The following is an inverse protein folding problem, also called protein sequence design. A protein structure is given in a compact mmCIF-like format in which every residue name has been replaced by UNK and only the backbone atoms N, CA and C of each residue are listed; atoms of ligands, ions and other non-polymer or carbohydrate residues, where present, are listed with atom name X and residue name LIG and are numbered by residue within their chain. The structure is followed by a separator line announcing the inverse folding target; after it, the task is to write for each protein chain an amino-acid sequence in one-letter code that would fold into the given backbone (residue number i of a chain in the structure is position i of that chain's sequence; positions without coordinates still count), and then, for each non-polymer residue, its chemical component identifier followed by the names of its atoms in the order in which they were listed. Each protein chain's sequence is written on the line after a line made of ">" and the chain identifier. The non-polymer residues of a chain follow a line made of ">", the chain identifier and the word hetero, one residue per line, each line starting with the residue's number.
data_IF_175293934000
#
_entry.id   IF_175293934000
#
_cell.length_a   1.000
_cell.length_b   1.000
_cell.length_c   1.000
_cell.angle_alpha   90.00
_cell.angle_beta   90.00
_cell.angle_gamma   90.00
#
_symmetry.space_group_name_H-M   'P 1'
#
loop_
_entity.id
_entity.type
_entity.pdbx_description
1 polymer ?
#
# COMPACT_ATOMS: atom_id res chain seq x y z
N UNK A 1 -12.79 20.38 22.59
CA UNK A 1 -13.09 21.51 21.41
C UNK A 1 -12.62 21.13 20.39
N UNK A 2 -11.52 21.05 20.48
CA UNK A 2 -9.68 20.68 19.20
C UNK A 2 -10.81 19.16 18.25
N UNK A 3 -10.99 18.48 19.50
CA UNK A 3 -11.21 17.58 18.29
C UNK A 3 -12.70 16.93 17.67
N UNK A 4 -13.48 17.52 18.14
CA UNK A 4 -14.86 17.97 17.80
C UNK A 4 -14.70 18.54 16.43
N UNK A 5 -13.80 19.76 16.55
CA UNK A 5 -13.48 20.84 15.50
C UNK A 5 -13.47 19.92 14.31
N UNK A 6 -12.04 19.31 14.76
CA UNK A 6 -10.96 18.58 13.80
C UNK A 6 -12.08 17.68 12.31
N UNK A 7 -12.82 16.51 13.84
CA UNK A 7 -13.51 15.56 12.72
C UNK A 7 -14.99 16.46 12.80
N UNK A 8 -15.39 17.41 12.54
CA UNK A 8 -16.94 18.05 12.26
C UNK A 8 -16.23 18.73 10.49
N UNK A 9 -15.63 19.44 11.15
CA UNK A 9 -15.00 20.70 9.64
C UNK A 9 -14.10 20.31 9.06
N UNK A 10 -12.37 20.46 9.45
CA UNK A 10 -11.70 20.38 9.25
C UNK A 10 -11.20 19.18 8.43
N UNK A 11 -11.78 18.10 8.87
CA UNK A 11 -11.52 16.62 8.20
C UNK A 11 -12.64 16.20 6.45
N UNK A 12 -14.06 16.98 6.71
CA UNK A 12 -15.17 17.52 5.74
C UNK A 12 -13.96 18.35 4.77
N UNK A 13 -13.60 19.42 5.05
CA UNK A 13 -13.31 20.30 4.03
C UNK A 13 -11.50 19.70 3.61
N UNK A 14 -10.83 18.41 4.10
CA UNK A 14 -9.66 18.30 3.58
C UNK A 14 -10.51 17.36 2.60
N UNK A 15 -11.34 16.51 3.05
CA UNK A 15 -11.62 15.41 1.93
C UNK A 15 -12.14 16.13 0.78
N UNK A 16 -12.73 16.82 0.82
CA UNK A 16 -13.77 17.78 -0.13
C UNK A 16 -12.63 18.54 -1.19
N UNK A 17 -11.68 18.91 -0.47
CA UNK A 17 -10.97 19.90 -1.60
C UNK A 17 -9.86 19.21 -2.08
N UNK A 18 -9.60 17.82 -1.56
CA UNK A 18 -8.11 17.16 -1.71
C UNK A 18 -8.32 15.77 -2.01
N UNK A 19 -9.72 15.91 -1.67
CA UNK A 19 -9.70 14.18 -2.18
C UNK A 19 -11.58 13.25 -2.59
N UNK A 20 -11.27 13.78 -3.92
CA UNK A 20 -12.63 14.06 -4.85
C UNK A 20 -13.35 12.83 -4.63
N UNK A 21 -12.23 11.52 -5.10
CA UNK A 21 -12.92 10.35 -5.03
C UNK A 21 -12.85 9.37 -3.76
N UNK A 22 -12.99 10.06 -2.70
CA UNK A 22 -13.39 9.52 -1.31
C UNK A 22 -14.90 10.13 -0.96
N UNK A 23 -15.75 8.85 -0.01
CA UNK A 23 -16.96 8.93 0.08
C UNK A 23 -16.49 8.77 1.46
N UNK A 24 -17.08 9.80 2.98
CA UNK A 24 -17.12 9.86 4.10
C UNK A 24 -18.18 8.52 4.54
N UNK A 25 -18.09 7.29 4.90
CA UNK A 25 -18.95 6.57 4.98
C UNK A 25 -19.35 7.24 6.53
N UNK A 26 -18.81 7.21 7.86
CA UNK A 26 -18.97 7.97 8.89
C UNK A 26 -17.97 8.64 9.89
N UNK A 27 -18.36 9.52 10.45
CA UNK A 27 -17.34 10.27 11.17
C UNK A 27 -18.36 10.16 12.82
N UNK A 28 -17.42 9.98 13.61
CA UNK A 28 -17.88 10.36 15.03
C UNK A 28 -17.53 9.73 15.91
N UNK A 29 -17.12 11.38 17.30
CA UNK A 29 -16.03 11.02 18.18
C UNK A 29 -14.74 11.22 17.24
N UNK A 30 -13.76 9.92 17.36
CA UNK A 30 -12.68 9.82 17.16
C UNK A 30 -12.55 9.09 15.86
N UNK A 31 -13.47 8.63 15.75
CA UNK A 31 -13.73 7.40 14.69
C UNK A 31 -14.44 8.25 13.43
N UNK A 32 -13.29 7.29 12.62
CA UNK A 32 -13.65 7.51 10.88
C UNK A 32 -13.57 6.41 10.07
N UNK A 33 -14.68 6.43 9.14
CA UNK A 33 -14.73 5.44 8.49
C UNK A 33 -14.74 6.15 6.97
N UNK A 34 -14.03 5.61 5.76
CA UNK A 34 -13.40 6.69 4.73
C UNK A 34 -13.90 4.83 3.76
N UNK A 35 -14.53 5.99 1.93
CA UNK A 35 -14.67 4.74 1.68
C UNK A 35 -14.12 5.22 0.40
N UNK A 36 -13.28 4.74 -1.01
CA UNK A 36 -13.25 6.03 -1.90
C UNK A 36 -11.83 4.61 -2.83
N UNK A 37 -11.58 5.50 -3.95
CA UNK A 37 -10.08 5.16 -4.41
C UNK A 37 -9.18 5.23 -3.67
N UNK A 38 -8.38 3.51 -4.06
CA UNK A 38 -7.90 3.44 -3.02
C UNK A 38 -6.49 4.33 -2.53
N UNK A 39 -5.88 4.35 -3.70
CA UNK A 39 -4.85 5.45 -3.65
C UNK A 39 -5.31 6.88 -3.14
N UNK A 40 -6.00 7.52 -2.64
CA UNK A 40 -6.76 8.45 -2.53
C UNK A 40 -6.98 8.32 -1.08
N UNK A 41 -7.34 7.14 -0.95
CA UNK A 41 -7.94 6.56 0.81
C UNK A 41 -6.30 6.86 1.30
N UNK A 42 -5.29 6.45 0.76
CA UNK A 42 -4.23 5.81 1.49
C UNK A 42 -3.13 7.54 1.32
N UNK A 43 -3.84 8.27 0.71
CA UNK A 43 -3.01 9.67 0.93
C UNK A 43 -4.16 10.33 1.59
N UNK A 44 -4.96 10.49 1.76
CA UNK A 44 -6.20 10.81 3.02
C UNK A 44 -5.36 10.15 4.47
N UNK A 45 -5.50 9.17 4.54
CA UNK A 45 -5.09 8.61 5.88
C UNK A 45 -3.50 9.39 6.42
N UNK A 46 -2.52 9.48 5.41
CA UNK A 46 -1.27 10.12 6.06
C UNK A 46 -1.72 11.36 6.21
N UNK A 47 -2.47 12.42 5.08
CA UNK A 47 -2.67 13.81 5.71
C UNK A 47 -3.78 13.40 6.61
N UNK A 48 -4.57 13.01 6.90
CA UNK A 48 -5.22 12.90 8.31
C UNK A 48 -4.34 12.59 9.56
N UNK A 49 -3.64 11.33 9.64
CA UNK A 49 -2.41 11.47 10.58
C UNK A 49 -1.40 12.36 10.89
N UNK A 50 -0.80 13.31 9.73
CA UNK A 50 -0.58 14.37 10.02
C UNK A 50 -1.29 15.96 10.63
N UNK A 51 -1.89 15.70 10.32
CA UNK A 51 -3.17 17.30 10.77
C UNK A 51 -3.74 16.79 12.64
N UNK A 52 -3.89 15.39 12.70
CA UNK A 52 -4.60 15.23 13.84
C UNK A 52 -3.04 14.98 14.71
N UNK A 53 -1.98 15.09 14.73
CA UNK A 53 -0.51 15.02 15.31
C UNK A 53 -0.61 15.99 15.49
N UNK A 54 -1.02 17.29 14.98
CA UNK A 54 -0.42 18.73 15.19
C UNK A 54 -1.81 19.46 16.68
N UNK A 55 -2.27 18.74 16.67
CA UNK A 55 -3.71 18.62 17.39
C UNK A 55 -2.59 17.92 19.35
N UNK A 56 -1.51 17.63 19.61
CA UNK A 56 -1.49 17.15 20.36
C UNK A 56 -1.88 15.83 21.48
N UNK A 57 -3.41 15.52 20.99
CA UNK A 57 -4.29 14.87 21.65
C UNK A 57 -4.20 13.75 22.11
N UNK A 58 -3.26 12.92 20.98
CA UNK A 58 -3.18 11.59 20.42
C UNK A 58 -2.66 11.23 19.55
N UNK A 59 -2.78 9.67 18.86
CA UNK A 59 -1.87 9.04 17.95
C UNK A 59 -3.52 8.60 16.94
N UNK A 60 -2.94 8.31 15.77
CA UNK A 60 -3.83 7.87 14.78
C UNK A 60 -3.10 6.24 14.66
N UNK A 61 -4.21 5.18 14.63
CA UNK A 61 -4.03 4.25 13.83
C UNK A 61 -5.20 3.97 12.56
N UNK A 62 -4.81 3.33 11.28
CA UNK A 62 -5.43 3.24 10.30
C UNK A 62 -5.20 1.62 9.82
N UNK A 63 -7.02 1.19 9.55
CA UNK A 63 -6.69 -0.33 9.01
C UNK A 63 -7.53 0.21 7.29
N UNK A 64 -6.16 -0.11 6.63
CA UNK A 64 -7.27 0.04 4.96
C UNK A 64 -7.29 -1.42 4.60
N UNK A 65 -8.03 -1.40 3.81
CA UNK A 65 -8.62 -2.81 3.39
C UNK A 65 -8.89 -2.57 1.86
N UNK A 66 -8.57 -3.34 0.90
CA UNK A 66 -8.95 -3.22 -0.69
C UNK A 66 -10.06 -4.58 -1.00
N UNK A 67 -10.99 -4.16 -1.64
CA UNK A 67 -12.85 -4.74 -1.73
C UNK A 67 -12.46 -4.24 -3.54
N UNK A 68 -13.35 -5.80 -3.96
CA UNK A 68 -13.66 -5.43 -5.62
C UNK A 68 -15.26 -4.17 -5.81
N UNK A 69 -15.49 -4.50 -6.39
CA UNK A 69 -16.61 -3.32 -6.60
C UNK A 69 -18.35 -4.14 -6.35
N UNK A 70 -17.92 -5.72 -6.18
CA UNK A 70 -19.17 -6.55 -5.90
C UNK A 70 -19.63 -7.03 -4.33
N UNK A 71 -18.19 -6.89 -3.80
CA UNK A 71 -17.84 -7.04 -2.06
C UNK A 71 -18.97 -6.16 -1.26
N UNK A 72 -19.66 -7.07 -0.67
CA UNK A 72 -20.42 -6.55 0.57
C UNK A 72 -19.63 -5.10 0.98
N UNK A 73 -19.81 -3.96 1.50
CA UNK A 73 -19.46 -2.72 2.15
C UNK A 73 -19.41 -3.43 3.78
N UNK A 74 -20.52 -3.66 4.18
CA UNK A 74 -20.42 -4.33 5.41
C UNK A 74 -18.98 -5.37 5.96
N UNK A 75 -18.59 -6.21 4.68
CA UNK A 75 -17.57 -7.23 4.79
C UNK A 75 -16.71 -6.10 5.18
N UNK A 76 -16.29 -5.29 3.96
CA UNK A 76 -15.61 -4.62 3.68
C UNK A 76 -14.84 -3.48 5.30
N UNK A 77 -16.21 -3.26 5.75
CA UNK A 77 -15.87 -1.99 7.02
C UNK A 77 -15.11 -3.20 8.12
N UNK A 78 -15.73 -4.18 7.94
CA UNK A 78 -15.37 -5.92 9.31
C UNK A 78 -13.98 -6.25 9.02
N UNK A 79 -13.58 -6.08 7.96
CA UNK A 79 -12.04 -6.28 6.83
C UNK A 79 -10.83 -5.12 7.43
N UNK A 80 -11.60 -3.78 7.44
CA UNK A 80 -11.22 -2.59 7.71
C UNK A 80 -10.67 -2.64 9.28
N UNK A 81 -11.86 -2.86 10.38
CA UNK A 81 -12.40 -2.76 11.72
C UNK A 81 -10.85 -3.88 12.19
N UNK A 82 -10.99 -5.34 11.64
CA UNK A 82 -10.02 -5.96 12.44
C UNK A 82 -8.16 -5.23 11.73
N UNK A 83 -8.01 -4.92 10.65
CA UNK A 83 -7.09 -4.12 10.01
C UNK A 83 -7.08 -3.16 11.33
N UNK A 84 -7.33 -2.61 11.82
CA UNK A 84 -7.07 -1.28 12.93
C UNK A 84 -7.00 -2.59 13.79
N UNK A 85 -7.01 -2.84 14.44
CA UNK A 85 -7.02 -3.72 15.83
C UNK A 85 -5.05 -4.21 15.36
N UNK A 86 -5.26 -4.86 13.97
CA UNK A 86 -3.65 -5.20 13.78
C UNK A 86 -2.70 -4.41 13.73
N UNK A 87 -2.80 -2.90 13.05
CA UNK A 87 -2.53 -1.77 13.75
C UNK A 87 -1.87 -1.42 14.85
N UNK A 88 -3.38 -1.39 15.56
CA UNK A 88 -2.98 -0.44 17.38
C UNK A 88 -2.09 -1.74 18.04
N UNK A 89 -2.17 -2.79 17.38
CA UNK A 89 -0.84 -3.95 17.84
C UNK A 89 -0.67 -3.80 19.72
N UNK A 90 -1.96 -3.90 20.29
CA UNK A 90 -1.92 -3.82 21.92
C UNK A 90 -0.69 -4.94 22.53
N UNK A 91 -0.49 -5.53 21.85
CA UNK A 91 0.05 -6.68 22.79
C UNK A 91 2.12 -6.35 22.33
N UNK A 92 1.78 -5.31 21.53
CA UNK A 92 3.43 -4.92 21.21
C UNK A 92 3.67 -3.71 22.07
N UNK A 93 4.74 -3.61 22.33
CA UNK A 93 5.86 -2.56 23.30
C UNK A 93 5.33 -1.14 22.17
N UNK A 94 5.30 -1.14 21.20
CA UNK A 94 5.41 -0.14 20.11
C UNK A 94 3.48 0.31 19.67
N UNK A 95 2.60 -0.12 20.64
CA UNK A 95 1.12 -0.09 20.36
C UNK A 95 0.54 1.25 20.05
N UNK A 96 -0.21 1.83 18.57
CA UNK A 96 -0.56 2.33 18.52
C UNK A 96 -0.02 3.47 16.98
N UNK A 97 -0.26 4.49 16.28
CA UNK A 97 0.21 5.41 15.60
C UNK A 97 1.10 4.31 14.35
N UNK A 98 0.22 3.27 14.29
CA UNK A 98 0.74 2.52 12.76
C UNK A 98 -1.01 2.46 11.98
N UNK A 99 -0.52 2.06 10.38
CA UNK A 99 -1.39 1.38 9.48
C UNK A 99 -0.96 0.14 9.32
N UNK A 100 -2.49 -0.30 8.97
CA UNK A 100 -1.93 -2.01 8.36
C UNK A 100 -2.95 -1.80 7.15
N UNK A 101 -2.46 -2.11 6.27
CA UNK A 101 -2.50 -2.06 4.91
C UNK A 101 -2.23 -3.68 4.38
N UNK A 102 -3.71 -4.43 3.97
CA UNK A 102 -2.86 -5.94 3.20
C UNK A 102 -2.94 -6.72 4.35
N UNK A 103 -2.74 -6.86 5.93
CA UNK A 103 -3.01 -7.49 6.78
C UNK A 103 -1.30 -7.02 6.84
N UNK A 104 -0.71 -6.00 6.75
CA UNK A 104 1.01 -5.28 6.80
C UNK A 104 0.65 -4.64 7.93
N UNK A 105 0.93 -4.63 8.93
CA UNK A 105 1.33 -3.35 9.98
C UNK A 105 2.65 -2.27 9.85
N UNK A 106 2.60 -1.47 9.56
CA UNK A 106 3.66 -0.54 9.32
C UNK A 106 3.62 0.59 9.95
N UNK A 107 4.73 1.05 9.97
CA UNK A 107 4.41 2.16 10.79
C UNK A 107 4.26 3.22 9.24
N UNK A 108 3.64 4.46 9.68
CA UNK A 108 3.55 5.96 9.09
C UNK A 108 4.84 6.31 7.64
N UNK A 109 5.83 5.64 8.27
CA UNK A 109 7.01 6.12 7.12
C UNK A 109 7.14 5.19 6.71
N UNK A 110 6.98 3.99 7.01
CA UNK A 110 7.19 2.74 6.42
C UNK A 110 5.72 3.02 5.03
N UNK A 111 4.79 3.44 5.71
CA UNK A 111 3.71 3.20 4.71
C UNK A 111 3.84 4.52 3.73
N UNK A 112 4.64 5.29 4.07
CA UNK A 112 4.68 6.35 3.03
C UNK A 112 5.62 6.16 2.11
N UNK A 113 7.11 5.40 2.81
CA UNK A 113 8.05 4.61 1.57
C UNK A 113 7.10 3.46 0.61
N UNK A 114 6.00 2.58 1.36
CA UNK A 114 5.77 1.68 0.28
C UNK A 114 4.64 2.77 -1.19
N UNK A 115 3.78 3.19 -0.63
CA UNK A 115 3.05 4.10 -1.48
C UNK A 115 4.20 5.25 -2.54
N UNK A 116 5.19 5.59 -2.37
CA UNK A 116 6.38 6.39 -3.21
C UNK A 116 7.25 4.90 -4.07
N UNK A 117 7.30 4.32 -3.43
CA UNK A 117 8.28 3.21 -4.32
C UNK A 117 7.12 2.46 -5.61
N UNK A 118 5.92 2.26 -4.60
CA UNK A 118 5.07 1.95 -5.76
C UNK A 118 4.59 2.66 -6.89
N UNK A 119 5.00 4.31 -6.64
CA UNK A 119 4.62 5.43 -7.77
C UNK A 119 5.77 4.90 -8.52
N UNK A 120 6.82 5.06 -8.28
CA UNK A 120 8.38 5.14 -8.66
C UNK A 120 7.87 3.81 -10.22
N UNK A 121 7.56 2.35 -9.36
CA UNK A 121 7.04 1.28 -10.18
C UNK A 121 6.21 1.75 -11.23
N UNK A 122 5.26 2.30 -11.59
CA UNK A 122 4.10 2.38 -11.93
C UNK A 122 4.58 3.28 -12.86
N UNK A 123 5.08 4.67 -12.72
CA UNK A 123 6.00 5.39 -13.90
C UNK A 123 7.45 5.19 -14.39
N UNK A 124 7.79 3.79 -13.55
CA UNK A 124 8.95 2.55 -14.50
C UNK A 124 8.32 1.87 -15.58
N UNK A 125 6.57 1.51 -15.33
CA UNK A 125 5.99 0.95 -16.16
C UNK A 125 5.81 1.94 -17.65
N UNK A 126 4.99 2.80 -17.32
CA UNK A 126 4.51 3.82 -17.57
C UNK A 126 5.75 4.50 -18.99
N UNK A 127 7.04 4.35 -18.75
CA UNK A 127 7.80 5.48 -19.39
C UNK A 127 8.42 4.00 -20.09
N UNK A 128 8.14 2.75 -20.56
CA UNK A 128 8.37 1.75 -20.96
C UNK A 128 9.86 0.53 -19.91
N UNK A 129 10.78 1.14 -19.39
CA UNK A 129 11.71 0.98 -18.56
C UNK A 129 11.45 0.12 -17.78
N UNK A 130 10.54 -0.47 -17.47
CA UNK A 130 9.44 -1.95 -16.59
C UNK A 130 8.44 -2.18 -17.51
N UNK A 131 8.88 -3.27 -18.06
CA UNK A 131 7.88 -4.14 -18.54
C UNK A 131 6.74 -4.48 -17.60
N UNK A 132 5.17 -4.67 -18.13
CA UNK A 132 4.47 -5.21 -17.38
C UNK A 132 4.55 -6.28 -16.97
N UNK A 133 5.31 -7.68 -17.94
CA UNK A 133 5.44 -8.73 -17.53
C UNK A 133 6.68 -8.85 -16.03
N UNK A 134 7.31 -8.14 -16.04
CA UNK A 134 8.43 -8.12 -15.14
C UNK A 134 7.70 -7.29 -13.86
N UNK A 135 6.43 -6.83 -13.87
CA UNK A 135 5.76 -5.94 -12.71
C UNK A 135 4.91 -7.35 -12.20
N UNK A 136 4.66 -8.08 -13.49
CA UNK A 136 3.34 -8.85 -12.83
C UNK A 136 4.39 -10.01 -12.13
N UNK A 137 5.90 -10.66 -12.68
CA UNK A 137 6.64 -11.05 -12.14
C UNK A 137 6.56 -10.91 -10.59
N UNK A 138 7.37 -9.50 -10.33
CA UNK A 138 7.63 -8.53 -8.87
C UNK A 138 6.27 -9.10 -8.24
N UNK A 139 5.07 -8.91 -8.75
CA UNK A 139 4.30 -9.17 -7.90
C UNK A 139 4.02 -10.64 -6.82
N UNK A 140 4.16 -11.68 -7.96
CA UNK A 140 3.70 -12.89 -7.84
C UNK A 140 5.03 -13.76 -6.99
N UNK A 141 6.56 -12.67 -6.74
CA UNK A 141 7.11 -13.35 -6.38
C UNK A 141 7.43 -13.00 -4.43
N UNK A 142 6.40 -11.91 -4.50
CA UNK A 142 5.97 -11.41 -3.02
C UNK A 142 4.85 -12.11 -2.63
N UNK A 143 3.53 -12.58 -3.52
CA UNK A 143 2.60 -13.06 -2.92
C UNK A 143 2.75 -14.40 -1.91
N UNK A 144 3.82 -15.53 -2.22
CA UNK A 144 3.90 -16.45 -0.79
C UNK A 144 4.41 -15.83 0.45
N UNK A 145 4.71 -14.42 0.51
CA UNK A 145 5.67 -13.88 1.80
C UNK A 145 4.32 -12.98 2.21
N UNK A 146 3.01 -12.46 1.66
CA UNK A 146 2.46 -12.10 2.02
C UNK A 146 1.30 -12.75 3.41
N UNK A 147 1.42 -11.96 4.96
CA UNK A 147 0.56 -13.01 6.02
C UNK A 147 -0.78 -13.75 5.38
N UNK A 148 -1.16 -13.58 4.53
CA UNK A 148 -2.52 -14.04 4.06
C UNK A 148 -2.19 -15.52 3.01
N UNK A 149 -0.86 -15.41 2.94
CA UNK A 149 -0.41 -16.95 1.89
C UNK A 149 0.00 -17.87 2.64
N UNK A 150 -1.08 -19.49 2.29
CA UNK A 150 -1.00 -20.37 2.65
C UNK A 150 0.71 -20.95 2.29
N UNK A 151 0.61 -21.28 3.50
CA UNK A 151 1.84 -22.12 4.55
C UNK A 151 2.72 -22.72 2.96
N UNK A 152 2.51 -23.52 2.27
CA UNK A 152 2.70 -24.48 1.26
C UNK A 152 3.20 -23.68 0.58
N UNK A 153 2.98 -22.26 -0.05
CA UNK A 153 3.63 -20.92 -1.20
C UNK A 153 4.70 -20.94 -0.59
N UNK A 154 5.25 -20.60 0.60
CA UNK A 154 6.27 -19.83 1.37
C UNK A 154 8.20 -20.99 0.60
N UNK A 155 7.67 -21.93 0.86
CA UNK A 155 8.52 -23.32 -0.17
C UNK A 155 8.64 -23.08 -2.13
N UNK A 156 8.15 -21.82 -2.63
CA UNK A 156 8.22 -21.06 -3.75
C UNK A 156 9.20 -20.10 -3.71
N UNK A 157 9.66 -19.58 -2.26
CA UNK A 157 10.30 -18.46 -2.43
C UNK A 157 11.89 -18.77 -3.06
N UNK A 158 12.54 -20.15 -2.55
CA UNK A 158 13.44 -20.04 -2.95
C UNK A 158 13.62 -20.44 -4.56
N UNK A 159 12.60 -20.03 -5.66
CA UNK A 159 12.70 -20.11 -6.69
C UNK A 159 12.90 -18.85 -7.29
N UNK A 160 12.52 -17.74 -6.40
CA UNK A 160 11.80 -16.64 -6.66
C UNK A 160 13.45 -15.26 -6.88
N UNK A 161 14.48 -15.40 -6.01
CA UNK A 161 15.74 -15.23 -6.27
C UNK A 161 16.40 -15.57 -7.58
N UNK A 162 17.06 -16.96 -8.37
CA UNK A 162 17.26 -17.02 -9.17
C UNK A 162 16.72 -16.34 -10.66
N UNK A 163 14.71 -16.59 -10.49
CA UNK A 163 14.04 -16.24 -11.62
C UNK A 163 14.83 -14.63 -11.56
N UNK A 164 14.63 -13.57 -10.54
CA UNK A 164 14.95 -12.27 -10.63
C UNK A 164 16.42 -12.19 -11.38
N UNK A 165 17.39 -13.08 -10.89
CA UNK A 165 18.61 -12.68 -11.41
C UNK A 165 18.68 -13.10 -13.19
N UNK A 166 17.92 -13.92 -13.66
CA UNK A 166 17.29 -14.29 -14.75
C UNK A 166 17.13 -13.32 -15.64
N UNK A 167 15.72 -12.63 -15.30
CA UNK A 167 15.19 -11.78 -15.64
C UNK A 167 16.15 -10.78 -15.51
N UNK A 168 17.17 -10.10 -14.96
CA UNK A 168 18.13 -8.85 -14.93
C UNK A 168 19.17 -9.41 -15.36
N UNK A 169 19.21 -10.24 -16.01
CA UNK A 169 20.31 -10.49 -17.81
C UNK A 169 19.94 -11.12 -18.37
N UNK A 170 18.44 -10.96 -18.92
CA UNK A 170 18.13 -10.74 -19.62
C UNK A 170 17.93 -9.55 -20.51
N UNK A 171 17.46 -8.75 -19.78
CA UNK A 171 17.53 -7.41 -20.47
C UNK A 171 18.79 -7.04 -20.49
N UNK A 172 19.65 -7.09 -20.18
CA UNK A 172 21.36 -6.77 -20.81
C UNK A 172 21.40 -7.71 -22.29
N UNK A 173 20.92 -8.46 -22.16
CA UNK A 173 21.10 -9.16 -23.54
C UNK A 173 19.91 -8.40 -24.40
N UNK A 174 19.04 -7.89 -24.26
CA UNK A 174 18.25 -7.13 -24.97
C UNK A 174 18.44 -5.51 -25.50
N UNK A 175 19.70 -5.34 -25.03
CA UNK A 175 19.73 -4.24 -25.18
C UNK A 175 18.97 -2.94 -24.37
N UNK A 176 18.28 -3.74 -22.93
CA UNK A 176 17.30 -2.87 -22.14
C UNK A 176 18.19 -2.11 -21.02
N UNK A 177 19.23 -2.48 -21.33
CA UNK A 177 19.83 -1.71 -19.94
C UNK A 177 19.69 -2.31 -18.78
N UNK A 178 20.11 -1.82 -17.87
CA UNK A 178 20.03 -2.59 -15.95
C UNK A 178 18.36 -2.22 -15.53
N UNK A 179 18.23 -2.74 -14.05
CA UNK A 179 16.68 -2.58 -13.65
C UNK A 179 16.82 -1.16 -13.40
N UNK A 180 15.61 -0.35 -13.56
CA UNK A 180 15.63 1.23 -12.77
C UNK A 180 15.88 1.20 -11.55
N UNK A 181 16.35 2.65 -10.70
CA UNK A 181 16.88 2.44 -9.59
C UNK A 181 16.13 1.64 -8.22
N UNK A 182 14.61 2.34 -8.94
CA UNK A 182 13.56 1.95 -7.81
C UNK A 182 13.32 0.39 -7.83
N UNK A 183 13.42 -0.60 -8.76
CA UNK A 183 13.43 -1.73 -9.32
C UNK A 183 14.81 -2.58 -8.28
N UNK A 184 15.62 -2.00 -9.06
CA UNK A 184 16.93 -2.09 -8.05
C UNK A 184 17.12 -2.41 -6.48
N UNK A 185 16.83 -1.03 -6.03
CA UNK A 185 16.25 -0.53 -4.30
C UNK A 185 15.14 -1.69 -4.10
N UNK A 186 14.42 -1.98 -4.39
CA UNK A 186 13.71 -3.05 -4.56
C UNK A 186 13.66 -4.57 -3.93
N UNK A 187 14.65 -4.49 -5.63
CA UNK A 187 15.10 -6.41 -5.31
C UNK A 187 16.59 -6.05 -4.62
N UNK A 188 16.92 -5.33 -3.51
CA UNK A 188 18.44 -5.47 -3.04
C UNK A 188 18.00 -5.55 -1.59
N UNK A 189 16.51 -5.05 -1.69
CA UNK A 189 16.07 -5.37 0.09
C UNK A 189 15.55 -6.54 -0.05
N UNK A 190 15.08 -7.41 -1.38
CA UNK A 190 14.70 -8.82 -0.95
C UNK A 190 15.83 -9.39 -1.34
N UNK A 191 17.18 -9.50 -1.51
CA UNK A 191 18.33 -10.18 -1.35
C UNK A 191 18.44 -10.93 -0.64
N UNK A 192 18.10 -10.08 0.36
CA UNK A 192 18.63 -10.64 2.59
C UNK A 192 17.25 -11.99 2.24
N UNK A 193 17.97 -12.84 3.31
CA UNK A 193 16.71 -14.06 3.82
C UNK A 193 15.85 -13.60 4.65
N UNK A 194 15.74 -12.40 5.58
CA UNK A 194 15.66 -11.64 6.58
C UNK A 194 14.55 -10.12 5.51
N UNK A 195 14.73 -10.09 4.31
CA UNK A 195 13.94 -8.68 3.24
C UNK A 195 12.57 -9.23 3.62
N UNK A 196 12.66 -7.01 3.59
CA UNK A 196 10.60 -7.28 3.82
C UNK A 196 10.16 -7.68 2.56
N UNK A 197 9.88 -8.30 2.26
CA UNK A 197 9.20 -9.22 0.93
C UNK A 197 7.76 -8.84 1.38
N UNK A 198 6.89 -9.01 2.58
CA UNK A 198 5.63 -8.69 2.19
C UNK A 198 5.26 -7.21 1.54
N UNK A 199 6.47 -5.94 2.29
CA UNK A 199 6.58 -4.40 1.96
C UNK A 199 6.30 -4.38 0.45
N UNK A 200 7.08 -5.85 0.00
CA UNK A 200 7.88 -5.29 -1.37
C UNK A 200 6.39 -5.81 -2.43
N UNK A 201 6.07 -6.67 -2.25
CA UNK A 201 5.00 -7.29 -2.48
C UNK A 201 3.75 -6.12 -2.69
N UNK A 202 3.09 -5.60 -1.42
CA UNK A 202 2.64 -4.32 -1.34
C UNK A 202 2.47 -3.39 -2.66
N UNK A 203 4.03 -3.57 -2.52
CA UNK A 203 4.60 -2.16 -3.52
C UNK A 203 4.06 -2.57 -5.08
N UNK A 204 4.68 -3.65 -5.36
CA UNK A 204 4.16 -4.38 -6.88
C UNK A 204 2.90 -4.29 -6.85
N UNK A 205 2.14 -4.81 -5.72
CA UNK A 205 0.52 -4.53 -6.30
C UNK A 205 -0.01 -3.61 -6.45
N UNK A 206 0.37 -2.59 -5.90
CA UNK A 206 -0.12 -0.96 -5.49
C UNK A 206 0.38 -0.53 -7.06
N UNK A 207 1.70 -0.84 -7.25
CA UNK A 207 2.04 -0.47 -9.05
C UNK A 207 1.30 -1.32 -9.94
N UNK A 208 1.13 -2.34 -9.57
CA UNK A 208 -0.17 -3.11 -10.72
C UNK A 208 -1.38 -2.49 -10.98
N UNK A 209 -2.01 -1.99 -9.87
CA UNK A 209 -3.21 -1.46 -9.61
C UNK A 209 -3.36 0.08 -10.62
N UNK A 210 -1.85 1.09 -10.35
CA UNK A 210 -1.63 2.35 -11.07
C UNK A 210 -2.06 2.20 -12.60
N UNK A 211 -1.23 1.19 -13.29
CA UNK A 211 -0.75 0.80 -14.20
C UNK A 211 -2.00 0.23 -15.15
N UNK A 212 -2.70 -0.07 -14.63
CA UNK A 212 -4.46 -0.56 -15.11
C UNK A 212 -5.37 0.58 -15.22
N UNK A 213 -4.83 1.71 -14.16
CA UNK A 213 -6.03 2.58 -14.47
C UNK A 213 -5.71 3.71 -15.19
N UNK A 214 -4.10 4.34 -15.30
CA UNK A 214 -3.83 4.87 -16.87
C UNK A 214 -4.33 4.60 -18.03
N UNK A 215 -4.03 2.87 -17.79
CA UNK A 215 -4.42 2.53 -19.31
C UNK A 215 -5.99 2.69 -19.66
N UNK A 216 -7.25 2.73 -18.73
CA UNK A 216 -8.34 3.12 -18.87
C UNK A 216 -8.53 4.59 -19.04
N UNK A 217 -7.34 5.33 -18.57
CA UNK A 217 -7.56 7.05 -19.39
C UNK A 217 -7.11 7.73 -20.58
N UNK A 218 -6.89 6.37 -21.46
CA UNK A 218 -6.24 6.76 -22.40
C UNK A 218 -7.33 6.07 -23.72
N UNK A 219 -7.99 5.33 -22.98
CA UNK A 219 -8.79 4.69 -23.94
C UNK A 219 -10.06 4.84 -23.71
N UNK A 220 -10.93 6.97 -23.24
CA UNK A 220 -11.77 7.23 -23.07
C UNK A 220 -11.86 8.65 -23.80
#
# INVERSE_FOLDING_TARGET
>A
EKLSSFFGRELTDLLRNQFGRIYLVYSGGDDLVLCGWYDDVARAAMSIRERYQRLQVGTVSAGITFFTRQSPILKAIEEADRAIEVAKGRHLPDHGDHVCVGGLRLSWDQFAKVMSDADGLAKAVDKGTLSRGELQLLRQLGEPWLPSAPEAQRGLALRTIPMMHYFRSRRGSRGEGDWPSEVAVLFDSLKTSTGDWPSATLVAMLAAWKTKVNGYQEEA
#
